data_IF_735708837798
#
_entry.id   IF_735708837798
#
_cell.length_a   1.000
_cell.length_b   1.000
_cell.length_c   1.000
_cell.angle_alpha   90.00
_cell.angle_beta   90.00
_cell.angle_gamma   90.00
#
_symmetry.space_group_name_H-M   'P 1'
#
loop_
_entity.id
_entity.type
_entity.pdbx_description
1 polymer ?
#
# COMPACT_ATOMS: atom_id res chain seq x y z
N UNK A 1 -0.06 -8.62 20.41
CA UNK A 1 -0.43 -8.33 19.29
C UNK A 1 -1.33 -7.53 18.55
N UNK A 2 -1.07 -6.38 17.63
CA UNK A 2 -1.88 -5.35 16.99
C UNK A 2 -2.11 -6.05 15.99
N UNK A 3 -3.33 -6.33 15.54
CA UNK A 3 -4.41 -6.80 14.30
C UNK A 3 -5.15 -5.80 13.30
N UNK A 4 -5.08 -6.11 12.25
CA UNK A 4 -5.61 -5.74 10.97
C UNK A 4 -6.86 -6.01 10.42
N UNK A 5 -7.53 -6.45 11.71
CA UNK A 5 -8.75 -6.71 11.54
C UNK A 5 -10.00 -6.09 11.65
N UNK A 6 -9.96 -4.92 11.15
CA UNK A 6 -10.98 -3.83 11.26
C UNK A 6 -11.38 -3.89 9.50
N UNK A 7 -10.92 -4.17 8.49
CA UNK A 7 -11.01 -4.56 7.09
C UNK A 7 -12.46 -4.99 6.82
N UNK A 8 -13.26 -4.52 6.14
CA UNK A 8 -14.52 -5.17 5.83
C UNK A 8 -14.11 -5.70 4.10
N UNK A 9 -13.50 -5.20 3.59
CA UNK A 9 -13.05 -4.96 1.76
C UNK A 9 -11.49 -6.12 1.71
N UNK A 10 -11.15 -6.40 2.36
CA UNK A 10 -10.13 -7.19 2.20
C UNK A 10 -10.13 -8.42 3.54
N UNK A 11 -9.71 -9.30 2.69
CA UNK A 11 -9.73 -10.83 3.74
C UNK A 11 -8.60 -11.72 3.30
N UNK A 12 -7.57 -12.34 3.78
CA UNK A 12 -7.33 -13.66 3.46
C UNK A 12 -8.61 -14.42 3.81
N UNK A 13 -8.67 -15.63 2.81
CA UNK A 13 -9.57 -16.31 2.81
C UNK A 13 -9.12 -17.45 3.38
N UNK A 14 -7.54 -18.09 2.64
CA UNK A 14 -6.92 -18.97 2.80
C UNK A 14 -5.55 -18.96 2.49
N UNK A 15 -4.46 -19.71 2.74
CA UNK A 15 -3.45 -19.96 2.71
C UNK A 15 -2.90 -21.34 2.64
N UNK A 16 -2.34 -22.08 1.04
CA UNK A 16 -1.49 -23.39 0.91
C UNK A 16 -0.58 -23.31 -0.01
N UNK A 17 0.14 -24.19 -0.11
CA UNK A 17 1.07 -24.12 -1.17
C UNK A 17 1.82 -23.07 -1.88
N UNK A 18 2.30 -22.18 -0.87
CA UNK A 18 3.46 -21.08 -1.16
C UNK A 18 2.19 -19.84 -1.66
N UNK A 19 0.65 -19.84 -1.96
CA UNK A 19 0.06 -19.39 -2.07
C UNK A 19 -0.82 -18.31 -1.02
N UNK A 20 -1.49 -17.41 -1.07
CA UNK A 20 -2.69 -16.67 -0.23
C UNK A 20 -3.53 -16.57 -1.45
N UNK A 21 -4.89 -16.92 -1.23
CA UNK A 21 -5.66 -16.67 -1.28
C UNK A 21 -6.66 -15.75 -0.68
N UNK A 22 -6.96 -14.22 -1.68
CA UNK A 22 -7.29 -12.98 -0.58
C UNK A 22 -8.68 -12.46 -1.68
N UNK A 23 -9.56 -12.12 -0.82
CA UNK A 23 -10.58 -11.32 -1.03
C UNK A 23 -10.43 -9.73 -1.04
N UNK A 24 -10.07 -9.10 -2.08
CA UNK A 24 -9.94 -7.88 -2.65
C UNK A 24 -11.46 -6.84 -2.99
N UNK A 25 -12.33 -6.30 -2.35
CA UNK A 25 -13.80 -6.37 -2.43
C UNK A 25 -14.64 -7.45 -3.02
N UNK A 26 -14.99 -7.69 -4.16
CA UNK A 26 -15.53 -8.69 -4.76
C UNK A 26 -14.67 -9.31 -5.43
N UNK A 27 -12.68 -9.00 -5.56
CA UNK A 27 -12.33 -9.66 -6.61
C UNK A 27 -11.41 -10.42 -5.64
N UNK A 28 -11.06 -11.92 -6.17
CA UNK A 28 -10.90 -12.38 -5.40
C UNK A 28 -9.16 -13.37 -5.93
N UNK A 29 -8.00 -13.03 -5.61
CA UNK A 29 -7.10 -12.98 -6.06
C UNK A 29 -6.00 -14.21 -5.27
N UNK A 30 -5.19 -15.18 -6.22
CA UNK A 30 -4.54 -15.93 -5.51
C UNK A 30 -2.78 -15.46 -5.92
N UNK A 31 -1.82 -15.04 -4.88
CA UNK A 31 -0.77 -14.36 -5.16
C UNK A 31 0.08 -15.31 -4.18
N UNK A 32 1.47 -15.35 -4.84
CA UNK A 32 2.42 -15.79 -4.03
C UNK A 32 3.10 -15.54 -3.03
N UNK A 33 3.37 -16.44 -1.86
CA UNK A 33 3.66 -15.99 -0.32
C UNK A 33 5.10 -17.26 -0.04
N UNK A 34 6.26 -17.19 -0.69
CA UNK A 34 7.14 -18.42 0.17
C UNK A 34 7.04 -18.66 1.75
N UNK A 35 6.36 -17.88 2.24
CA UNK A 35 6.39 -18.36 3.77
C UNK A 35 5.30 -19.29 3.85
N UNK A 36 4.71 -19.20 3.12
CA UNK A 36 3.00 -20.59 3.35
C UNK A 36 3.49 -21.91 2.69
N UNK A 37 4.26 -22.99 4.32
CA UNK A 37 5.08 -23.86 3.48
C UNK A 37 4.33 -25.17 3.22
N UNK A 38 2.77 -24.75 4.10
CA UNK A 38 1.76 -26.00 4.22
C UNK A 38 1.37 -26.60 2.91
N UNK A 39 0.84 -27.29 2.64
CA UNK A 39 0.19 -27.89 1.37
C UNK A 39 -1.37 -27.86 1.35
N UNK A 40 -2.15 -27.80 3.01
CA UNK A 40 -3.37 -28.41 2.91
C UNK A 40 -4.14 -27.19 2.75
N UNK A 41 -5.04 -27.17 2.06
CA UNK A 41 -6.22 -25.94 1.26
C UNK A 41 -7.51 -26.55 2.56
N UNK A 42 -7.50 -25.07 3.68
CA UNK A 42 -8.91 -25.21 4.51
C UNK A 42 -10.43 -25.19 3.89
N UNK A 43 -9.80 -24.56 2.70
CA UNK A 43 -11.27 -23.90 2.05
C UNK A 43 -11.34 -24.66 0.17
N UNK A 44 -11.53 -25.41 0.11
CA UNK A 44 -10.38 -26.13 -1.17
C UNK A 44 -11.91 -25.89 -2.49
N UNK A 45 -12.94 -25.03 -1.78
CA UNK A 45 -13.87 -24.61 -2.77
C UNK A 45 -13.85 -23.38 -2.91
N UNK A 46 -13.10 -22.66 -2.11
CA UNK A 46 -12.63 -20.91 -2.72
C UNK A 46 -11.82 -21.09 -3.48
N UNK A 47 -10.81 -22.18 -3.64
CA UNK A 47 -9.69 -21.77 -4.70
C UNK A 47 -10.27 -22.28 -5.79
N UNK A 48 -11.34 -22.31 -6.17
CA UNK A 48 -12.43 -22.36 -7.52
C UNK A 48 -12.71 -21.08 -7.99
N UNK A 49 -12.95 -20.46 -7.16
CA UNK A 49 -13.75 -18.96 -7.23
C UNK A 49 -12.94 -17.67 -7.49
N UNK A 50 -11.16 -17.84 -7.92
CA UNK A 50 -10.41 -17.35 -8.08
C UNK A 50 -10.36 -15.84 -9.29
N UNK A 51 -10.03 -15.10 -9.38
CA UNK A 51 -10.54 -14.10 -10.30
C UNK A 51 -9.13 -14.21 -11.02
N UNK A 52 -8.26 -13.77 -10.96
CA UNK A 52 -6.63 -13.82 -10.88
C UNK A 52 -6.03 -14.46 -10.26
N UNK A 53 -4.93 -15.47 -10.84
CA UNK A 53 -3.29 -15.79 -10.10
C UNK A 53 -2.26 -15.11 -10.56
N UNK A 54 -1.09 -14.83 -9.99
CA UNK A 54 0.20 -14.30 -9.91
C UNK A 54 0.93 -15.36 -10.05
N UNK A 55 1.57 -15.42 -11.16
CA UNK A 55 2.58 -16.73 -11.50
C UNK A 55 3.94 -15.91 -11.35
N UNK A 56 5.03 -16.34 -10.22
CA UNK A 56 6.89 -15.65 -10.46
C UNK A 56 6.98 -16.59 -11.54
N UNK A 57 7.68 -15.78 -12.21
CA UNK A 57 8.86 -15.85 -12.96
C UNK A 57 10.29 -16.76 -12.63
N UNK A 58 10.44 -17.65 -12.58
CA UNK A 58 12.41 -18.27 -12.22
C UNK A 58 13.41 -17.25 -12.09
N UNK A 59 12.83 -16.01 -13.11
CA UNK A 59 14.65 -15.09 -13.54
C UNK A 59 13.80 -13.94 -12.98
N UNK A 60 12.48 -14.24 -11.73
CA UNK A 60 12.20 -12.70 -11.37
C UNK A 60 10.83 -11.85 -12.49
N UNK A 61 10.39 -11.58 -11.60
CA UNK A 61 8.81 -10.87 -11.75
C UNK A 61 7.89 -11.93 -12.06
N UNK A 62 7.05 -11.80 -12.76
CA UNK A 62 6.19 -12.77 -13.22
C UNK A 62 4.88 -11.93 -14.28
N UNK A 63 3.63 -12.77 -14.43
CA UNK A 63 2.79 -12.32 -14.84
C UNK A 63 1.22 -12.81 -13.92
N UNK A 64 0.08 -12.04 -14.74
CA UNK A 64 -1.15 -12.52 -14.14
C UNK A 64 -2.10 -13.61 -15.17
N UNK A 65 -2.52 -14.30 -14.96
CA UNK A 65 -3.24 -15.48 -15.36
C UNK A 65 -4.86 -14.65 -14.86
N UNK A 66 -5.69 -14.48 -15.95
CA UNK A 66 -6.95 -14.17 -15.59
C UNK A 66 -7.92 -15.19 -15.91
N UNK A 67 -8.74 -15.85 -14.97
CA UNK A 67 -9.20 -16.72 -14.52
C UNK A 67 -11.01 -16.22 -15.15
N UNK A 68 -11.38 -15.51 -15.02
CA UNK A 68 -12.46 -14.59 -14.91
C UNK A 68 -12.53 -13.29 -15.20
N UNK A 69 -13.49 -12.41 -15.80
CA UNK A 69 -13.89 -11.16 -16.03
C UNK A 69 -13.49 -10.83 -14.43
N UNK A 70 -12.76 -9.49 -14.84
CA UNK A 70 -12.71 -8.59 -13.79
C UNK A 70 -12.59 -7.66 -14.17
N UNK A 71 -13.09 -6.19 -13.27
CA UNK A 71 -12.44 -4.76 -13.19
C UNK A 71 -11.19 -4.58 -13.70
N UNK A 72 -10.37 -3.78 -14.36
CA UNK A 72 -9.34 -3.24 -14.57
C UNK A 72 -8.86 -2.71 -13.64
N UNK A 73 -9.12 -2.04 -12.92
CA UNK A 73 -9.13 -1.33 -11.54
C UNK A 73 -10.43 -1.00 -10.82
N UNK A 74 -10.69 -1.22 -9.32
CA UNK A 74 -11.69 -1.29 -8.84
C UNK A 74 -11.46 -0.42 -7.45
N UNK A 75 -12.07 -0.55 -6.21
CA UNK A 75 -12.06 0.16 -5.01
C UNK A 75 -12.06 -0.19 -3.90
N UNK A 76 -11.43 -0.38 -2.80
CA UNK A 76 -11.68 -1.08 -1.47
C UNK A 76 -11.53 -0.11 -0.47
N UNK A 77 -12.23 -0.52 0.60
CA UNK A 77 -11.87 1.16 2.13
C UNK A 77 -11.60 0.27 2.99
N UNK A 78 -10.47 1.30 3.62
CA UNK A 78 -10.41 1.07 4.93
C UNK A 78 -11.12 1.86 6.09
N UNK A 79 -12.02 2.19 6.93
CA UNK A 79 -12.54 2.79 7.37
C UNK A 79 -13.13 4.50 6.65
N UNK A 80 -12.29 5.06 6.58
CA UNK A 80 -12.77 6.71 5.85
C UNK A 80 -11.90 6.64 4.62
N UNK A 81 -10.80 5.86 4.13
CA UNK A 81 -9.51 5.60 3.09
C UNK A 81 -10.49 4.73 2.47
N UNK A 82 -10.22 5.30 1.45
CA UNK A 82 -10.69 4.34 -0.38
C UNK A 82 -9.56 4.34 -1.22
N UNK A 83 -8.66 3.29 -1.58
CA UNK A 83 -7.85 2.48 -2.45
C UNK A 83 -7.93 2.29 -3.36
N UNK A 84 -7.58 2.77 -4.66
CA UNK A 84 -7.93 1.92 -6.02
C UNK A 84 -7.35 1.10 -6.04
N UNK A 85 -7.39 0.00 -6.52
CA UNK A 85 -6.92 -1.31 -6.63
C UNK A 85 -6.12 -1.87 -7.61
N UNK A 86 -5.35 -2.46 -8.38
CA UNK A 86 -5.28 -3.22 -9.96
C UNK A 86 -4.12 -3.72 -9.95
N UNK A 87 -4.42 -4.85 -10.46
CA UNK A 87 -3.08 -5.92 -11.11
C UNK A 87 -2.00 -5.24 -11.82
N UNK A 88 -0.53 -5.07 -11.06
CA UNK A 88 0.68 -4.50 -11.74
C UNK A 88 1.34 -5.69 -12.47
N UNK A 89 2.62 -5.34 -12.94
CA UNK A 89 3.26 -6.29 -13.57
C UNK A 89 4.66 -6.74 -12.53
N UNK A 90 4.18 -6.73 -11.61
CA UNK A 90 4.33 -7.30 -10.30
C UNK A 90 3.63 -8.04 -9.54
N UNK A 91 3.73 -9.18 -8.23
CA UNK A 91 2.45 -9.78 -7.56
C UNK A 91 1.32 -8.53 -6.37
N UNK A 92 2.21 -7.28 -6.59
CA UNK A 92 1.44 -6.46 -5.52
C UNK A 92 -0.05 -5.32 -6.50
N UNK A 93 -0.81 -5.43 -5.79
CA UNK A 93 -1.86 -4.41 -6.13
C UNK A 93 -2.15 -3.11 -5.96
N UNK A 94 -0.73 -2.69 -5.70
CA UNK A 94 -1.06 -0.75 -5.20
C UNK A 94 -1.31 -0.65 -3.20
N UNK A 95 -1.87 -1.94 -2.59
CA UNK A 95 -1.74 -1.75 -1.52
C UNK A 95 -1.50 -2.74 -0.47
N UNK A 96 -0.82 -3.20 0.58
CA UNK A 96 -0.49 -3.44 1.64
C UNK A 96 -1.22 -3.40 2.82
N UNK A 97 -2.14 -4.37 3.09
CA UNK A 97 -3.47 -4.06 4.18
C UNK A 97 -2.86 -4.18 5.54
N UNK A 98 -1.96 -5.38 5.38
CA UNK A 98 -1.13 -5.68 7.37
C UNK A 98 -0.96 -3.97 7.86
N UNK A 99 -0.47 -2.75 6.39
CA UNK A 99 -0.37 -1.75 6.91
C UNK A 99 -0.71 -1.01 8.15
N UNK A 100 -2.61 -1.42 7.89
CA UNK A 100 -3.73 -0.92 8.51
C UNK A 100 -3.22 -0.52 9.94
N UNK A 101 -3.20 -1.18 10.44
CA UNK A 101 -2.61 -1.16 12.17
C UNK A 101 -1.69 0.08 12.20
N UNK A 102 -0.75 0.02 11.49
CA UNK A 102 0.58 1.29 11.66
C UNK A 102 -0.29 2.38 11.29
N UNK A 103 -1.28 2.48 10.13
CA UNK A 103 -2.18 3.44 10.07
C UNK A 103 -3.09 4.06 11.06
N UNK A 104 -3.57 2.96 11.82
CA UNK A 104 -4.37 3.42 12.77
C UNK A 104 -3.52 4.14 14.24
N UNK A 105 -2.74 3.35 14.22
CA UNK A 105 -1.46 4.12 15.16
C UNK A 105 -0.78 5.25 15.08
N UNK A 106 -1.02 5.81 13.43
CA UNK A 106 -0.36 7.17 13.03
C UNK A 106 -1.59 8.57 13.05
N UNK A 107 -3.08 7.64 12.89
CA UNK A 107 -3.90 8.17 13.04
C UNK A 107 -4.26 8.63 14.52
N UNK A 108 -4.41 8.20 15.45
CA UNK A 108 -4.66 7.87 16.92
C UNK A 108 -3.49 9.12 17.78
N UNK A 109 -2.43 8.71 17.14
CA UNK A 109 -0.94 9.59 17.45
C UNK A 109 -1.23 10.94 16.95
N UNK A 110 -1.80 11.26 15.70
CA UNK A 110 -1.77 12.75 15.18
C UNK A 110 -2.91 13.22 15.81
N UNK A 111 -3.78 12.86 16.18
CA UNK A 111 -5.22 13.22 16.48
C UNK A 111 -5.12 13.78 18.39
N UNK A 112 -4.55 12.79 19.30
CA UNK A 112 -3.85 13.12 20.37
C UNK A 112 -2.93 14.40 20.74
N UNK A 113 -2.05 14.92 19.73
CA UNK A 113 -1.93 16.10 19.42
C UNK A 113 -2.62 17.41 19.76
N UNK A 114 -2.40 18.06 20.43
CA UNK A 114 -3.16 19.53 20.19
C UNK A 114 -2.89 21.37 19.36
N UNK A 115 -1.55 20.78 18.24
CA UNK A 115 -1.03 21.09 17.09
C UNK A 115 -1.31 20.19 15.90
N UNK A 116 -0.51 21.72 14.95
CA UNK A 116 -0.83 20.86 13.72
C UNK A 116 0.80 20.17 13.51
N UNK A 117 0.55 18.56 13.18
CA UNK A 117 1.79 18.02 12.88
C UNK A 117 2.34 18.06 10.91
N UNK A 118 3.39 17.85 11.14
CA UNK A 118 3.86 17.70 9.75
C UNK A 118 4.43 16.80 10.16
N UNK A 119 3.95 15.99 9.23
CA UNK A 119 4.92 14.32 8.51
C UNK A 119 5.63 14.33 7.11
N UNK A 120 6.82 13.57 7.26
CA UNK A 120 7.50 13.60 6.38
C UNK A 120 7.30 11.92 5.72
N UNK A 121 6.78 11.82 4.94
CA UNK A 121 6.60 10.63 4.00
C UNK A 121 7.60 10.22 3.17
N UNK A 122 8.61 9.24 3.39
CA UNK A 122 9.49 8.57 2.52
C UNK A 122 9.00 7.05 1.57
N UNK A 123 9.26 6.62 0.88
CA UNK A 123 9.54 5.66 0.01
C UNK A 123 7.87 5.22 -0.03
N UNK A 124 7.12 7.19 -0.48
CA UNK A 124 6.06 6.44 -0.36
C UNK A 124 4.57 5.94 -1.03
N UNK A 125 5.16 4.95 -1.48
CA UNK A 125 4.47 4.15 -2.53
C UNK A 125 2.83 4.75 -3.07
N UNK A 126 1.84 4.03 -3.01
CA UNK A 126 0.55 4.57 -3.73
C UNK A 126 0.08 5.28 -2.47
N UNK A 127 0.62 5.83 -1.37
CA UNK A 127 -0.21 6.85 0.02
C UNK A 127 -1.00 6.12 0.93
N UNK A 128 -0.67 5.16 0.83
CA UNK A 128 -1.20 4.58 2.61
C UNK A 128 -1.24 5.07 3.84
N UNK A 129 0.04 4.84 4.16
CA UNK A 129 0.09 5.97 5.42
C UNK A 129 -0.05 7.75 5.40
N UNK A 130 0.23 7.96 3.85
CA UNK A 130 -0.18 9.53 3.29
C UNK A 130 -1.43 9.72 3.86
N UNK A 131 -2.79 9.21 3.27
CA UNK A 131 -3.81 9.40 3.63
C UNK A 131 -4.72 8.83 4.68
N UNK A 132 -3.55 8.23 5.63
CA UNK A 132 -4.26 7.79 6.92
C UNK A 132 -3.24 9.10 8.14
N UNK A 133 -2.28 9.92 7.65
CA UNK A 133 -2.37 10.89 8.18
C UNK A 133 -3.14 12.14 8.13
N UNK A 134 -3.44 12.27 6.66
CA UNK A 134 -3.82 14.04 6.32
C UNK A 134 -5.37 13.51 7.04
N UNK A 135 -5.58 12.08 6.88
CA UNK A 135 -7.08 12.09 7.28
C UNK A 135 -7.29 12.19 8.98
N UNK A 136 -6.01 12.46 9.77
CA UNK A 136 -5.85 12.47 11.13
C UNK A 136 -6.02 14.14 11.06
N UNK A 137 -5.73 14.92 9.91
CA UNK A 137 -5.49 16.37 9.89
C UNK A 137 -3.95 17.12 10.13
N UNK A 138 -2.69 16.24 9.43
CA UNK A 138 -1.92 16.68 9.59
C UNK A 138 -1.76 17.03 8.51
N UNK A 139 -0.37 17.80 8.17
CA UNK A 139 0.40 18.37 6.47
C UNK A 139 1.55 17.22 6.27
N UNK A 140 1.27 16.54 5.22
CA UNK A 140 1.71 15.41 4.92
C UNK A 140 2.94 16.06 3.62
N UNK A 141 4.31 15.60 3.42
CA UNK A 141 5.04 15.67 2.50
C UNK A 141 5.29 14.22 1.85
N UNK A 142 4.60 14.09 0.78
CA UNK A 142 4.55 12.49 0.49
C UNK A 142 6.11 12.67 -0.91
N UNK A 143 6.91 11.56 -0.39
CA UNK A 143 8.04 11.20 -1.77
C UNK A 143 8.09 10.33 -1.93
N UNK A 144 7.92 9.80 -2.76
CA UNK A 144 8.86 8.78 -4.16
C UNK A 144 9.49 9.11 -5.67
N UNK A 145 9.94 7.96 -5.74
CA UNK A 145 10.84 8.31 -6.82
C UNK A 145 9.92 8.16 -8.28
N UNK A 146 8.75 7.13 -7.83
CA UNK A 146 8.02 6.56 -9.27
C UNK A 146 6.91 7.66 -9.16
N UNK A 147 7.52 8.45 -11.00
CA UNK A 147 6.41 8.98 -10.95
C UNK A 147 4.81 8.76 -10.97
N UNK A 148 4.67 7.20 -11.27
CA UNK A 148 3.47 6.29 -11.68
C UNK A 148 2.49 6.28 -9.69
N UNK A 149 3.33 5.83 -9.09
CA UNK A 149 3.21 5.72 -7.47
C UNK A 149 2.82 6.86 -6.93
N UNK A 150 3.26 7.73 -7.46
CA UNK A 150 2.87 9.23 -6.61
C UNK A 150 1.79 9.22 -7.23
N UNK A 151 1.85 9.59 -9.00
CA UNK A 151 -0.08 9.64 -9.26
C UNK A 151 -0.99 8.83 -8.93
N UNK A 152 -0.98 7.88 -8.74
CA UNK A 152 -1.79 6.85 -8.22
C UNK A 152 -2.27 7.03 -6.34
N UNK A 153 -0.82 7.36 -5.80
CA UNK A 153 -1.19 8.14 -4.73
C UNK A 153 -2.06 9.51 -4.66
N UNK A 154 -1.84 10.43 -5.37
CA UNK A 154 -2.97 11.61 -5.50
C UNK A 154 -4.33 10.94 -5.82
N UNK A 155 -4.39 9.75 -6.56
CA UNK A 155 -6.00 9.45 -7.01
C UNK A 155 -6.18 8.70 -5.65
N UNK A 156 -5.94 7.79 -5.00
CA UNK A 156 -6.17 7.64 -3.64
C UNK A 156 -6.61 8.47 -2.87
N UNK A 157 -5.64 9.93 -2.41
CA UNK A 157 -5.84 10.83 -1.80
C UNK A 157 -7.49 11.56 -1.87
N UNK A 158 -8.12 11.80 -3.26
CA UNK A 158 -9.14 12.49 -4.02
C UNK A 158 -10.02 11.51 -3.86
N UNK A 159 -9.79 9.74 -3.74
CA UNK A 159 -11.19 8.78 -3.77
C UNK A 159 -11.32 9.45 -2.34
N UNK A 160 -10.13 9.00 -1.30
CA UNK A 160 -10.97 9.20 -0.28
C UNK A 160 -11.50 10.45 0.41
N UNK A 161 -11.73 11.10 -0.54
CA UNK A 161 -11.94 12.91 -0.09
C UNK A 161 -11.30 14.00 0.14
N UNK A 162 -9.84 13.53 0.44
CA UNK A 162 -8.80 13.88 1.08
C UNK A 162 -8.64 15.46 0.11
N UNK A 163 -8.91 15.61 -0.87
CA UNK A 163 -8.04 16.70 -1.99
C UNK A 163 -7.64 17.72 -1.46
N UNK A 164 -8.17 18.70 -0.31
CA UNK A 164 -8.28 19.72 0.05
C UNK A 164 -7.64 19.84 1.09
N UNK A 165 -6.81 18.39 1.85
CA UNK A 165 -5.38 18.13 2.71
C UNK A 165 -4.85 18.82 2.12
N UNK A 166 -3.66 19.63 3.16
CA UNK A 166 -2.27 19.85 2.80
C UNK A 166 -1.26 18.66 2.90
N UNK A 167 -1.60 18.15 1.65
CA UNK A 167 -0.11 16.85 1.04
C UNK A 167 0.28 17.46 -0.22
N UNK A 168 1.58 17.33 0.18
CA UNK A 168 2.64 17.71 -0.57
C UNK A 168 3.18 16.61 -1.28
N UNK A 169 3.03 16.24 -2.35
CA UNK A 169 3.65 15.07 -3.26
C UNK A 169 4.78 15.66 -4.13
N UNK A 170 6.11 14.55 -3.82
CA UNK A 170 7.71 15.21 -4.55
C UNK A 170 7.44 13.74 -5.19
N UNK A 171 8.16 13.56 -6.30
CA UNK A 171 8.39 12.63 -7.13
C UNK A 171 10.26 13.20 -7.25
N UNK A 172 10.63 12.16 -6.46
CA UNK A 172 11.89 12.76 -6.14
C UNK A 172 13.03 11.03 -5.14
N UNK A 173 14.53 11.61 -6.00
CA UNK A 173 15.74 10.34 -5.25
C UNK A 173 15.11 10.72 -3.36
N UNK A 174 14.87 9.73 -3.13
CA UNK A 174 14.39 10.30 -0.93
C UNK A 174 15.85 11.03 -0.40
N UNK A 175 17.20 10.46 -0.95
CA UNK A 175 18.39 11.15 -0.21
C UNK A 175 18.64 12.43 -1.15
N UNK A 176 18.34 12.97 -1.85
CA UNK A 176 18.12 13.91 -2.70
C UNK A 176 17.40 15.02 -2.08
N UNK A 177 16.32 14.50 -1.83
CA UNK A 177 15.37 15.06 -1.40
C UNK A 177 15.56 15.70 -0.19
N UNK A 178 16.12 14.47 0.54
CA UNK A 178 16.36 14.68 2.19
C UNK A 178 17.43 15.45 2.68
N UNK A 179 18.58 15.70 1.82
CA UNK A 179 19.80 16.63 1.72
C UNK A 179 19.44 18.13 1.23
N UNK A 180 18.34 18.17 0.95
CA UNK A 180 18.07 19.68 0.06
C UNK A 180 17.10 19.80 1.49
N UNK A 181 16.34 19.29 1.90
CA UNK A 181 15.17 19.85 3.04
C UNK A 181 16.07 20.26 4.24
N UNK A 182 17.36 19.31 4.96
CA UNK A 182 18.52 20.09 5.36
C UNK A 182 19.11 21.10 5.36
N UNK A 183 19.18 21.34 4.18
CA UNK A 183 19.83 22.63 3.55
C UNK A 183 18.90 24.18 3.59
N UNK A 184 17.79 23.61 3.97
CA UNK A 184 16.37 24.13 3.70
C UNK A 184 16.53 25.05 5.35
N UNK A 185 16.59 24.04 6.16
CA UNK A 185 16.49 23.88 7.50
C UNK A 185 15.13 23.58 7.92
N UNK A 186 13.97 22.96 6.85
CA UNK A 186 12.92 22.50 6.89
C UNK A 186 13.19 21.17 8.21
N UNK A 187 11.69 20.94 8.51
CA UNK A 187 11.37 20.55 9.99
C UNK A 187 10.48 19.16 10.01
N UNK A 188 10.05 18.26 10.42
CA UNK A 188 9.09 17.93 10.66
C UNK A 188 9.04 17.17 11.58
N UNK A 189 7.69 16.91 12.41
CA UNK A 189 7.44 16.18 13.55
C UNK A 189 7.41 14.41 13.92
N UNK A 190 7.56 14.06 12.37
CA UNK A 190 7.51 12.38 12.29
C UNK A 190 7.89 12.39 11.01
N UNK A 191 8.26 11.12 11.10
CA UNK A 191 9.03 10.96 9.82
C UNK A 191 8.53 9.55 9.58
N UNK A 192 8.69 9.01 8.36
CA UNK A 192 7.68 8.02 7.90
C UNK A 192 8.76 7.22 6.97
N UNK A 193 9.35 5.89 7.16
CA UNK A 193 10.05 5.31 5.90
C UNK A 193 10.16 3.78 5.85
N UNK A 194 9.83 3.24 4.65
CA UNK A 194 9.69 2.12 4.45
C UNK A 194 10.57 1.31 3.20
N UNK A 195 11.81 1.62 3.24
CA UNK A 195 12.89 1.61 2.64
C UNK A 195 12.85 0.21 1.53
N UNK A 196 12.98 0.14 0.54
CA UNK A 196 13.11 -1.42 -0.28
C UNK A 196 14.73 -1.98 0.71
N UNK A 197 14.57 -3.44 0.02
CA UNK A 197 15.55 -3.99 1.08
C UNK A 197 16.76 -3.94 0.44
N UNK A 198 16.98 -3.73 -1.30
CA UNK A 198 18.18 -3.36 -2.21
C UNK A 198 17.67 -2.24 -2.68
N UNK A 199 18.82 -0.99 -2.55
CA UNK A 199 18.52 0.29 -3.97
C UNK A 199 18.55 -0.25 -5.16
N UNK A 200 17.87 -0.33 -6.75
CA UNK A 200 17.90 -0.95 -7.51
C UNK A 200 18.44 0.33 -8.12
N UNK A 201 20.17 0.81 -8.02
CA UNK A 201 20.50 1.20 -8.86
C UNK A 201 21.14 0.90 -10.79
N UNK A 202 21.40 1.45 -11.44
CA UNK A 202 22.11 1.07 -12.89
C UNK A 202 22.90 0.03 -12.44
N UNK A 203 23.63 -0.42 -11.27
CA UNK A 203 25.29 -0.90 -11.04
C UNK A 203 24.42 -2.00 -9.95
N UNK A 204 23.43 -2.42 -9.76
CA UNK A 204 23.43 -3.19 -8.96
C UNK A 204 22.88 -2.99 -7.83
#
# INVERSE_FOLDING_TARGET
MKLANEWKDYKIIDMADGQKLEKWGDVILSRPDPQIIWKDKSFPKKWKEINATYHRSSSGGGSWEFNKKMPKQWQIKYKNLTFNIKPMGFKHTGLFPEQAVNWDWMINKIKSEKREIKVLNLFAYTGGATGACASAGASVCHVDSSKGMTTWAKENIESSGLKDRPVRFIVDDVVKFVNREIRRGNKYDAIIMDPPSYGRGAKG
#
